data_IF_523913732037
#
_entry.id   IF_523913732037
#
_cell.length_a   1.000
_cell.length_b   1.000
_cell.length_c   1.000
_cell.angle_alpha   90.00
_cell.angle_beta   90.00
_cell.angle_gamma   90.00
#
_symmetry.space_group_name_H-M   'P 1'
#
loop_
_entity.id
_entity.type
_entity.pdbx_description
1 polymer ?
#
# COMPACT_ATOMS: atom_id res chain seq x y z
N UNK A 1 4.86 4.28 12.04
CA UNK A 1 5.26 2.69 11.60
C UNK A 1 6.43 2.34 11.75
N UNK A 2 6.59 0.68 12.47
CA UNK A 2 8.21 0.24 12.20
C UNK A 2 7.79 -0.83 10.89
N UNK A 3 9.11 -0.32 10.00
CA UNK A 3 8.90 -1.16 8.41
C UNK A 3 9.31 -2.50 8.66
N UNK A 4 10.35 -2.77 9.86
CA UNK A 4 10.85 -4.12 9.51
C UNK A 4 9.56 -5.14 10.13
N UNK A 5 8.71 -5.07 10.47
CA UNK A 5 7.76 -5.82 10.91
C UNK A 5 7.02 -6.44 9.85
N UNK A 6 7.22 -5.60 8.76
CA UNK A 6 6.17 -6.56 7.61
C UNK A 6 7.22 -7.09 6.79
N UNK A 7 8.11 -7.71 7.12
CA UNK A 7 9.50 -8.60 6.49
C UNK A 7 9.11 -9.73 7.46
N UNK A 8 8.77 -9.44 8.69
CA UNK A 8 9.18 -10.97 9.83
C UNK A 8 7.81 -11.47 10.16
N UNK A 9 6.33 -11.41 9.25
CA UNK A 9 5.06 -12.09 9.51
C UNK A 9 6.01 -14.07 9.56
N UNK A 10 5.08 -14.10 10.32
CA UNK A 10 5.14 -15.55 10.39
C UNK A 10 3.69 -16.61 10.12
N UNK A 11 3.09 -15.75 10.60
CA UNK A 11 1.43 -16.48 10.75
C UNK A 11 0.31 -15.61 10.21
N UNK A 12 -1.00 -16.07 9.87
CA UNK A 12 -1.88 -15.22 9.37
C UNK A 12 -2.55 -14.14 10.66
N UNK A 13 -2.28 -14.68 11.64
CA UNK A 13 -2.67 -13.17 12.71
C UNK A 13 -1.54 -12.05 12.51
N UNK A 14 -0.53 -12.75 12.96
CA UNK A 14 0.64 -11.07 12.29
C UNK A 14 0.09 -10.43 11.31
N UNK A 15 0.38 -11.64 9.87
CA UNK A 15 -0.02 -10.76 8.97
C UNK A 15 -1.24 -9.75 8.99
N UNK A 16 -2.43 -10.42 9.49
CA UNK A 16 -3.83 -9.20 9.80
C UNK A 16 -3.15 -8.38 10.50
N UNK A 17 -2.73 -8.21 11.77
CA UNK A 17 -2.57 -7.10 12.68
C UNK A 17 -1.81 -5.85 11.51
N UNK A 18 -0.09 -6.70 10.92
CA UNK A 18 0.45 -5.93 10.12
C UNK A 18 -0.69 -4.97 9.29
N UNK A 19 -1.51 -5.92 8.55
CA UNK A 19 -2.17 -4.74 7.82
C UNK A 19 -3.76 -3.61 8.18
N UNK A 20 -3.29 -3.94 9.23
CA UNK A 20 -4.59 -3.27 10.25
C UNK A 20 -3.64 -1.95 10.44
N UNK A 21 -2.24 -2.32 11.01
CA UNK A 21 -1.34 -1.06 11.23
C UNK A 21 -1.31 -0.05 10.30
N UNK A 22 -0.88 -0.70 9.09
CA UNK A 22 -0.25 -0.09 7.81
C UNK A 22 -1.53 0.57 7.42
N UNK A 23 -2.75 0.03 7.14
CA UNK A 23 -4.13 0.58 7.12
C UNK A 23 -4.74 1.95 8.00
N UNK A 24 -4.05 1.70 8.70
CA UNK A 24 -4.37 2.57 10.38
C UNK A 24 -3.37 4.09 10.23
N UNK A 25 -2.17 3.36 9.68
CA UNK A 25 -1.25 4.65 9.44
C UNK A 25 -1.57 5.26 7.71
N UNK A 26 -2.27 4.97 6.94
CA UNK A 26 -2.34 5.58 5.79
C UNK A 26 -3.86 6.44 5.77
N UNK A 27 -4.93 5.67 6.57
CA UNK A 27 -5.75 6.65 6.90
C UNK A 27 -5.47 7.75 7.50
N UNK A 28 -4.24 7.72 8.61
CA UNK A 28 -4.42 9.16 9.50
C UNK A 28 -3.45 10.03 8.66
N UNK A 29 -2.16 9.15 7.62
CA UNK A 29 -1.31 10.18 7.16
C UNK A 29 -1.23 10.04 5.34
N UNK A 30 -2.56 9.81 4.69
CA UNK A 30 -3.05 10.23 3.55
C UNK A 30 -3.76 10.60 3.11
N UNK A 31 -4.11 11.71 3.00
CA UNK A 31 -5.20 12.97 2.75
C UNK A 31 -6.36 12.04 1.40
N UNK A 32 -5.98 11.69 0.29
CA UNK A 32 -6.46 11.34 -0.36
C UNK A 32 -7.40 9.73 -0.24
N UNK A 33 -6.58 8.65 0.41
CA UNK A 33 -6.97 7.85 1.26
C UNK A 33 -8.24 7.94 2.35
N UNK A 34 -7.83 8.96 3.38
CA UNK A 34 -9.01 9.14 4.31
C UNK A 34 -10.25 9.33 3.89
N UNK A 35 -10.10 10.76 2.68
CA UNK A 35 -11.22 11.13 2.31
C UNK A 35 -11.85 10.56 1.40
N UNK A 36 -11.56 9.05 0.93
CA UNK A 36 -12.50 8.05 0.12
C UNK A 36 -12.91 6.96 1.35
N UNK A 37 -11.92 6.73 2.97
CA UNK A 37 -12.76 5.67 3.30
C UNK A 37 -13.85 6.54 4.15
N UNK A 38 -13.48 7.90 4.71
CA UNK A 38 -14.77 8.57 5.28
C UNK A 38 -16.13 8.92 3.81
N UNK A 39 -15.31 9.28 2.99
CA UNK A 39 -16.99 9.20 1.88
C UNK A 39 -17.63 7.25 2.17
N UNK A 40 -16.80 6.80 2.15
CA UNK A 40 -17.54 5.02 2.43
C UNK A 40 -18.35 5.18 3.45
N UNK A 41 -18.21 6.13 4.57
CA UNK A 41 -18.65 5.93 6.01
C UNK A 41 -18.55 4.81 6.70
N UNK A 42 -16.95 4.17 6.56
CA UNK A 42 -16.20 3.08 7.15
C UNK A 42 -15.57 3.82 8.59
N UNK A 43 -16.37 3.11 9.60
CA UNK A 43 -15.10 3.45 10.81
C UNK A 43 -14.12 2.23 10.56
N UNK A 44 -13.02 3.10 11.18
CA UNK A 44 -11.82 2.52 10.84
C UNK A 44 -11.72 1.57 11.64
N UNK A 45 -12.16 1.42 13.52
CA UNK A 45 -12.26 0.94 14.12
C UNK A 45 -13.46 -1.05 14.32
N UNK A 46 -14.09 -0.66 13.30
CA UNK A 46 -15.20 -1.67 13.14
C UNK A 46 -14.50 -2.66 12.15
N UNK A 47 -13.32 -2.73 11.12
CA UNK A 47 -12.18 -3.16 10.65
C UNK A 47 -11.50 -4.05 11.29
N UNK A 48 -11.94 -5.65 11.74
CA UNK A 48 -10.94 -6.42 12.49
C UNK A 48 -10.35 -7.34 11.80
N UNK A 49 -10.91 -7.30 10.51
CA UNK A 49 -9.82 -8.38 9.23
C UNK A 49 -9.18 -7.64 8.00
N UNK A 50 -8.07 -7.71 7.59
CA UNK A 50 -7.32 -7.40 5.98
C UNK A 50 -8.14 -7.14 5.01
N UNK A 51 -9.49 -8.47 4.90
CA UNK A 51 -10.35 -8.35 4.26
C UNK A 51 -11.86 -7.25 4.07
N UNK A 52 -11.54 -6.59 4.95
CA UNK A 52 -12.41 -5.96 5.16
C UNK A 52 -11.86 -4.01 4.48
N UNK A 53 -10.87 -4.27 4.13
CA UNK A 53 -9.86 -2.95 4.17
C UNK A 53 -10.20 -2.44 2.69
N UNK A 54 -10.82 -1.28 2.38
CA UNK A 54 -11.66 -0.79 1.52
C UNK A 54 -10.48 -0.37 0.58
N UNK A 55 -10.67 -1.35 -0.90
CA UNK A 55 -9.65 -0.78 -2.02
C UNK A 55 -10.41 0.62 -2.48
N UNK A 56 -8.40 1.36 -2.71
CA UNK A 56 -8.70 2.37 -3.51
C UNK A 56 -8.65 2.49 -5.06
N UNK A 57 -9.94 2.70 -5.57
CA UNK A 57 -10.19 3.14 -6.89
C UNK A 57 -8.93 3.41 -7.71
N UNK A 58 -8.50 3.03 -9.10
CA UNK A 58 -7.69 3.23 -9.45
C UNK A 58 -7.42 4.22 -10.80
N UNK A 59 -8.75 4.80 -10.60
CA UNK A 59 -8.98 6.30 -11.40
C UNK A 59 -8.75 7.05 -10.38
N UNK A 60 -8.24 7.22 -9.54
CA UNK A 60 -7.85 8.24 -8.23
C UNK A 60 -6.57 8.12 -8.52
N UNK A 61 -5.62 7.40 -8.83
CA UNK A 61 -4.08 7.28 -9.54
C UNK A 61 -4.04 7.95 -10.33
N UNK A 62 -4.90 8.43 -11.27
CA UNK A 62 -4.94 9.09 -12.65
C UNK A 62 -5.22 10.52 -11.80
N UNK A 63 -5.96 11.05 -11.33
CA UNK A 63 -5.99 12.23 -10.66
C UNK A 63 -5.76 13.04 -9.65
N UNK A 64 -5.29 12.38 -8.73
CA UNK A 64 -4.73 12.62 -7.45
C UNK A 64 -3.60 12.60 -6.86
N UNK A 65 -3.12 12.59 -5.82
CA UNK A 65 -1.15 12.15 -5.46
C UNK A 65 -1.70 11.31 -4.10
N UNK A 66 -1.34 9.98 -4.27
CA UNK A 66 -1.90 8.97 -3.10
C UNK A 66 -0.27 8.45 -2.47
N UNK A 67 0.06 9.66 -1.91
CA UNK A 67 1.24 9.62 -0.80
C UNK A 67 0.74 9.99 0.46
N UNK A 68 1.92 9.79 1.25
CA UNK A 68 1.56 10.10 2.63
C UNK A 68 2.65 11.57 3.13
N UNK A 69 1.28 12.41 3.65
CA UNK A 69 1.16 13.56 4.43
C UNK A 69 2.84 13.84 4.03
N UNK A 70 3.17 15.39 4.11
CA UNK A 70 4.93 15.77 4.22
C UNK A 70 5.96 14.51 3.64
N UNK A 71 5.54 14.17 2.84
CA UNK A 71 6.65 12.65 2.34
C UNK A 71 6.72 13.32 1.09
N UNK A 72 7.65 13.38 0.28
CA UNK A 72 8.25 13.75 -1.23
C UNK A 72 8.70 12.34 -2.17
N UNK A 73 7.98 11.98 -3.33
CA UNK A 73 8.15 10.89 -3.60
C UNK A 73 9.81 10.79 -4.03
N UNK A 74 10.63 9.79 -3.61
CA UNK A 74 11.78 9.40 -4.52
C UNK A 74 12.01 8.59 -5.83
N UNK A 75 10.77 8.13 -5.96
CA UNK A 75 10.28 7.63 -7.14
C UNK A 75 8.96 7.44 -8.06
N UNK A 76 8.68 7.70 -8.99
CA UNK A 76 7.21 7.69 -9.39
C UNK A 76 6.99 6.58 -10.57
N UNK A 77 6.11 5.90 -10.54
CA UNK A 77 5.76 4.51 -11.47
C UNK A 77 4.34 5.09 -12.13
N UNK A 78 4.45 5.06 -13.58
CA UNK A 78 3.24 5.04 -14.32
C UNK A 78 2.61 4.06 -15.27
N UNK A 79 2.02 3.99 -15.26
CA UNK A 79 1.53 3.13 -16.22
C UNK A 79 1.67 3.03 -17.72
N UNK A 80 1.58 2.12 -18.45
CA UNK A 80 1.66 2.16 -20.53
C UNK A 80 0.37 2.85 -20.38
N UNK A 81 0.17 4.06 -20.98
CA UNK A 81 -1.07 4.53 -21.56
C UNK A 81 -0.78 4.44 -22.88
N UNK A 82 -2.04 4.30 -23.77
CA UNK A 82 -1.82 4.54 -25.37
C UNK A 82 -2.50 5.70 -25.59
N UNK A 83 -1.35 5.97 -26.51
CA UNK A 83 -1.51 7.30 -27.05
C UNK A 83 -3.27 8.35 -26.69
N UNK A 84 -2.47 9.28 -26.12
CA UNK A 84 -4.07 10.48 -25.26
C UNK A 84 -4.85 9.79 -24.20
N UNK A 85 -4.22 9.03 -23.46
CA UNK A 85 -5.64 9.03 -21.96
C UNK A 85 -4.00 9.58 -21.04
N UNK A 86 -5.00 10.01 -20.03
CA UNK A 86 -4.33 10.28 -18.72
C UNK A 86 -3.92 9.08 -18.04
N UNK A 87 -2.62 8.71 -17.47
CA UNK A 87 -1.95 7.51 -17.28
C UNK A 87 -2.16 7.48 -15.29
N UNK A 88 -1.96 6.38 -14.40
CA UNK A 88 -2.17 6.14 -13.76
C UNK A 88 -0.47 6.33 -12.92
N UNK A 89 -0.38 7.07 -11.94
CA UNK A 89 1.06 7.19 -11.16
C UNK A 89 0.54 6.91 -9.46
N UNK A 90 1.82 5.94 -9.17
CA UNK A 90 2.18 5.51 -8.10
C UNK A 90 3.42 6.11 -7.46
N UNK A 91 2.93 6.88 -6.74
CA UNK A 91 3.68 7.99 -6.13
C UNK A 91 4.72 6.67 -5.01
N UNK A 92 5.96 6.54 -4.94
CA UNK A 92 6.99 6.15 -4.06
C UNK A 92 8.02 6.77 -2.77
N UNK A 93 7.54 7.15 -1.57
CA UNK A 93 8.24 7.63 -0.63
C UNK A 93 9.73 7.42 -0.08
N UNK A 94 9.88 5.97 -0.21
CA UNK A 94 10.90 5.39 -0.12
C UNK A 94 11.19 4.13 -1.15
N UNK A 95 12.07 4.49 -1.91
CA UNK A 95 12.26 3.80 -3.02
C UNK A 95 13.38 2.40 -2.19
N UNK A 96 13.76 2.52 -1.36
CA UNK A 96 14.94 1.44 -0.58
C UNK A 96 13.80 0.00 0.06
N UNK A 97 12.95 1.05 0.67
CA UNK A 97 12.06 0.13 0.99
C UNK A 97 11.29 -0.61 0.22
N UNK A 98 10.47 -0.06 -0.69
CA UNK A 98 9.87 -0.25 -2.01
C UNK A 98 10.78 -2.25 -2.23
N UNK A 99 11.96 -1.57 -2.80
CA UNK A 99 13.01 -2.10 -3.76
C UNK A 99 13.20 -3.66 -2.43
N UNK A 100 13.77 -3.33 -1.46
CA UNK A 100 13.57 -4.32 -0.64
C UNK A 100 12.51 -5.40 -0.47
N UNK A 101 11.03 -4.94 -0.29
CA UNK A 101 10.25 -5.81 -0.17
C UNK A 101 10.32 -6.69 -1.17
N UNK A 102 10.38 -6.48 -2.46
CA UNK A 102 10.54 -7.30 -3.84
C UNK A 102 11.69 -7.95 -3.37
N UNK A 103 13.37 -7.80 -3.41
CA UNK A 103 13.72 -8.63 -3.18
C UNK A 103 13.61 -9.84 -2.21
N UNK A 104 12.92 -9.36 -0.73
CA UNK A 104 12.45 -10.52 0.10
C UNK A 104 11.61 -11.43 0.16
N UNK A 105 10.70 -10.88 -0.85
CA UNK A 105 9.61 -11.82 -1.47
C UNK A 105 10.25 -12.93 -2.57
N UNK A 106 11.06 -12.45 -3.69
CA UNK A 106 11.65 -13.32 -4.63
C UNK A 106 12.65 -14.26 -4.28
N UNK A 107 13.70 -14.02 -2.83
CA UNK A 107 14.44 -14.56 -2.25
C UNK A 107 13.83 -15.88 -1.51
N UNK A 108 12.48 -15.86 -0.64
CA UNK A 108 11.94 -16.76 -0.18
C UNK A 108 10.99 -17.16 -1.01
N UNK A 109 10.64 -16.45 -2.17
CA UNK A 109 10.40 -18.11 -3.37
C UNK A 109 11.05 -18.95 -4.06
N UNK A 110 12.59 -18.52 -3.82
CA UNK A 110 13.23 -19.61 -4.57
C UNK A 110 13.41 -21.02 -4.24
N UNK A 111 13.18 -21.10 -2.61
CA UNK A 111 12.71 -22.17 -1.76
C UNK A 111 11.53 -23.05 -1.74
N UNK A 112 10.47 -22.97 -2.63
CA UNK A 112 9.25 -23.48 -3.22
C UNK A 112 9.10 -24.15 -4.34
N UNK A 113 10.33 -24.45 -5.11
CA UNK A 113 10.07 -24.86 -6.38
C UNK A 113 11.08 -26.39 -6.56
N UNK A 114 10.97 -26.68 -5.05
CA UNK A 114 11.73 -28.32 -4.62
C UNK A 114 10.67 -29.12 -3.99
N UNK A 115 9.17 -29.23 -4.12
CA UNK A 115 8.39 -30.32 -3.65
C UNK A 115 7.44 -30.44 -4.63
#
# INVERSE_FOLDING_TARGET
MDTQQIFEIQCDEQFNDNCLSIFRYQYDHCQTYKQYVDYLHIDTKDISHYTQIPFLPIELFKSQEIITSGSVPQVTFSSSGTTGMITSKHLVADAKLYESSFRKLLSNSTVMSGI
#
